data_IF_664306711764
#
_entry.id   IF_664306711764
#
_cell.length_a   1.000
_cell.length_b   1.000
_cell.length_c   1.000
_cell.angle_alpha   90.00
_cell.angle_beta   90.00
_cell.angle_gamma   90.00
#
_symmetry.space_group_name_H-M   'P 1'
#
loop_
_entity.id
_entity.type
_entity.pdbx_description
1 polymer ?
#
# COMPACT_ATOMS: atom_id res chain seq x y z
N UNK A 1 -2.47 -12.82 -30.49
CA UNK A 1 -2.93 -13.54 -29.41
C UNK A 1 -2.08 -13.07 -28.13
N UNK A 2 -3.15 -12.93 -26.79
CA UNK A 2 -3.37 -12.93 -25.04
C UNK A 2 -2.62 -13.68 -24.92
N UNK A 3 -1.45 -14.26 -24.43
CA UNK A 3 -0.67 -15.29 -23.11
C UNK A 3 -1.61 -15.56 -22.26
N UNK A 4 -2.06 -16.82 -22.68
CA UNK A 4 -2.73 -17.51 -21.38
C UNK A 4 -2.23 -17.41 -20.14
N UNK A 5 -0.23 -17.23 -20.15
CA UNK A 5 0.28 -17.13 -18.88
C UNK A 5 0.18 -15.90 -18.01
N UNK A 6 0.50 -14.74 -18.84
CA UNK A 6 -0.18 -13.92 -18.06
C UNK A 6 -1.38 -13.48 -17.53
N UNK A 7 -2.08 -13.60 -18.10
CA UNK A 7 -3.52 -14.24 -17.54
C UNK A 7 -4.13 -14.91 -16.53
N UNK A 8 -2.93 -16.09 -16.74
CA UNK A 8 -2.77 -17.07 -15.00
C UNK A 8 -2.53 -16.48 -14.02
N UNK A 9 -0.82 -15.83 -14.23
CA UNK A 9 -0.14 -14.96 -13.14
C UNK A 9 -0.90 -13.57 -12.64
N UNK A 10 -1.61 -12.94 -13.76
CA UNK A 10 -2.00 -11.87 -12.94
C UNK A 10 -4.08 -12.40 -11.93
N UNK A 11 -4.27 -13.60 -12.36
CA UNK A 11 -5.44 -14.13 -11.54
C UNK A 11 -4.81 -14.51 -9.96
N UNK A 12 -3.48 -15.42 -10.20
CA UNK A 12 -3.00 -15.73 -9.16
C UNK A 12 -3.02 -14.59 -8.07
N UNK A 13 -2.22 -13.87 -8.39
CA UNK A 13 -2.05 -12.60 -7.62
C UNK A 13 -2.98 -11.16 -7.32
N UNK A 14 -4.44 -11.69 -7.85
CA UNK A 14 -5.41 -11.22 -7.46
C UNK A 14 -5.80 -12.12 -6.62
N UNK A 15 -6.17 -13.00 -6.65
CA UNK A 15 -6.66 -14.14 -5.28
C UNK A 15 -5.62 -13.98 -4.56
N UNK A 16 -4.04 -13.68 -4.41
CA UNK A 16 -3.64 -14.01 -3.39
C UNK A 16 -3.48 -12.26 -2.50
N UNK A 17 -3.63 -11.51 -2.86
CA UNK A 17 -4.03 -10.21 -2.71
C UNK A 17 -5.51 -9.69 -2.45
N UNK A 18 -6.56 -10.35 -2.44
CA UNK A 18 -7.54 -10.86 -1.80
C UNK A 18 -7.70 -11.29 -0.39
N UNK A 19 -6.84 -12.50 -0.40
CA UNK A 19 -6.47 -13.36 0.53
C UNK A 19 -5.99 -12.53 1.81
N UNK A 20 -4.62 -11.71 1.30
CA UNK A 20 -3.84 -10.76 2.56
C UNK A 20 -5.03 -9.41 2.81
N UNK A 21 -5.63 -9.09 2.16
CA UNK A 21 -6.93 -7.70 2.25
C UNK A 21 -7.72 -8.41 3.46
N UNK A 22 -8.01 -9.47 3.83
CA UNK A 22 -8.47 -10.21 5.15
C UNK A 22 -7.33 -9.92 6.32
N UNK A 23 -6.40 -10.74 6.02
CA UNK A 23 -5.45 -10.47 6.94
C UNK A 23 -5.69 -9.48 7.72
N UNK A 24 -4.99 -9.70 9.18
CA UNK A 24 -4.66 -8.51 10.50
C UNK A 24 -2.96 -8.10 9.96
N UNK A 25 -2.39 -6.74 10.54
CA UNK A 25 -1.16 -5.91 10.44
C UNK A 25 -0.01 -7.60 10.35
N UNK A 26 0.04 -7.65 11.57
CA UNK A 26 0.86 -9.34 12.33
C UNK A 26 1.11 -10.00 11.56
N UNK A 27 -0.30 -10.89 10.89
CA UNK A 27 -0.27 -11.91 9.75
C UNK A 27 0.61 -11.05 8.89
N UNK A 28 -0.08 -10.34 8.62
CA UNK A 28 0.81 -9.58 6.91
C UNK A 28 2.22 -8.91 7.18
N UNK A 29 3.12 -8.62 8.33
CA UNK A 29 4.46 -8.30 8.49
C UNK A 29 5.11 -9.86 8.65
N UNK A 30 4.47 -10.81 9.24
CA UNK A 30 5.33 -12.42 8.91
C UNK A 30 5.13 -13.26 7.85
N UNK A 31 4.69 -12.44 6.19
CA UNK A 31 4.32 -12.66 5.39
C UNK A 31 5.39 -11.55 4.25
N UNK A 32 5.89 -11.02 4.93
CA UNK A 32 7.36 -10.22 4.14
C UNK A 32 8.21 -11.05 4.39
N UNK A 33 8.51 -12.01 5.03
CA UNK A 33 10.16 -13.24 5.05
C UNK A 33 9.22 -13.97 4.51
N UNK A 34 8.24 -14.42 3.90
CA UNK A 34 7.60 -15.81 3.14
C UNK A 34 8.62 -15.79 1.90
N UNK A 35 9.37 -17.13 1.53
CA UNK A 35 10.02 -17.17 0.77
C UNK A 35 9.61 -17.42 -0.89
N UNK A 36 7.99 -17.25 -0.81
CA UNK A 36 7.00 -16.86 -2.09
C UNK A 36 7.00 -15.66 -2.19
N UNK A 37 7.87 -15.55 -3.04
CA UNK A 37 7.78 -13.44 -3.72
C UNK A 37 6.56 -12.96 -3.54
N UNK A 38 5.50 -13.72 -4.36
CA UNK A 38 4.09 -13.12 -4.35
C UNK A 38 3.02 -12.84 -3.24
N UNK A 39 3.88 -13.73 -1.95
CA UNK A 39 2.80 -13.50 -0.90
C UNK A 39 3.49 -12.42 0.05
N UNK A 40 4.91 -11.99 -0.49
CA UNK A 40 5.60 -10.95 -0.11
C UNK A 40 4.93 -9.51 -0.58
N UNK A 41 4.54 -9.56 -2.34
CA UNK A 41 4.76 -8.75 -2.67
C UNK A 41 2.68 -7.94 -2.46
N UNK A 42 2.29 -9.50 -2.09
CA UNK A 42 0.76 -8.99 -1.60
C UNK A 42 0.71 -8.33 -0.42
N UNK A 43 1.29 -8.60 0.39
CA UNK A 43 1.01 -8.23 1.84
C UNK A 43 1.44 -6.95 2.33
N UNK A 44 3.00 -6.94 1.48
CA UNK A 44 3.28 -5.04 1.31
C UNK A 44 2.51 -4.39 0.55
N UNK A 45 1.67 -5.05 -0.50
CA UNK A 45 0.65 -3.80 -1.11
C UNK A 45 -0.46 -3.40 -0.03
N UNK A 46 -1.01 -4.66 0.83
CA UNK A 46 -2.16 -3.93 1.45
C UNK A 46 -1.30 -3.40 2.75
N UNK A 47 -0.57 -3.97 2.95
CA UNK A 47 0.22 -2.48 4.21
C UNK A 47 0.30 -1.29 4.23
N UNK A 48 0.93 -1.19 2.45
CA UNK A 48 1.12 -0.04 1.86
C UNK A 48 -0.32 0.79 1.83
N UNK A 49 -1.30 0.18 1.31
CA UNK A 49 -2.98 0.80 1.12
C UNK A 49 -3.13 1.09 2.50
N UNK A 50 -3.17 0.24 3.62
CA UNK A 50 -3.74 0.45 5.17
C UNK A 50 -2.73 1.67 5.24
N UNK A 51 -1.62 1.69 5.67
CA UNK A 51 -0.83 2.76 5.93
C UNK A 51 -0.97 4.00 5.38
N UNK A 52 -1.45 4.40 3.81
CA UNK A 52 -1.14 5.17 3.26
C UNK A 52 -2.92 6.02 3.36
N UNK A 53 -3.66 4.82 3.85
CA UNK A 53 -5.06 5.51 4.52
C UNK A 53 -5.11 6.05 5.87
N UNK A 54 -4.23 5.27 6.89
CA UNK A 54 -4.26 5.78 8.27
C UNK A 54 -3.21 7.47 8.05
N UNK A 55 -1.99 7.54 6.91
CA UNK A 55 -2.12 8.94 7.01
C UNK A 55 -2.45 9.39 6.16
N UNK A 56 -3.54 9.10 5.39
CA UNK A 56 -4.53 10.59 4.95
C UNK A 56 -5.66 10.73 6.01
N UNK A 57 -5.96 9.93 7.28
CA UNK A 57 -6.78 9.92 7.91
C UNK A 57 -6.23 11.43 8.75
N UNK A 58 -4.71 10.66 9.46
CA UNK A 58 -4.21 12.17 10.32
C UNK A 58 -3.57 12.84 9.61
N UNK A 59 -3.80 13.15 8.46
CA UNK A 59 -3.76 14.46 7.74
C UNK A 59 -4.94 15.47 7.79
N UNK A 60 -6.13 14.54 7.15
CA UNK A 60 -7.44 15.36 7.64
C UNK A 60 -7.51 15.69 9.09
N UNK A 61 -7.75 14.84 9.95
CA UNK A 61 -7.43 14.98 11.25
C UNK A 61 -6.64 16.53 12.17
N UNK A 62 -4.91 16.58 11.61
CA UNK A 62 -4.68 17.92 11.73
C UNK A 62 -4.67 18.99 11.42
N UNK A 63 -5.56 18.85 9.86
CA UNK A 63 -5.35 19.81 9.09
C UNK A 63 -6.65 20.19 8.96
N UNK A 64 -7.13 21.45 9.51
CA UNK A 64 -8.23 22.20 9.82
C UNK A 64 -8.80 22.80 8.43
N UNK A 65 -7.89 22.97 7.09
CA UNK A 65 -8.02 23.13 5.99
C UNK A 65 -8.63 22.13 5.07
N UNK A 66 -9.53 22.34 4.55
CA UNK A 66 -10.50 20.91 3.96
C UNK A 66 -9.20 20.77 2.43
N UNK A 67 -8.91 22.11 1.92
CA UNK A 67 -8.15 22.16 0.31
C UNK A 67 -6.73 21.26 0.61
N UNK A 68 -6.15 21.31 1.46
CA UNK A 68 -4.55 21.01 2.12
C UNK A 68 -5.31 19.24 2.14
N UNK A 69 -6.21 18.61 2.73
CA UNK A 69 -6.85 17.29 3.25
C UNK A 69 -6.60 16.58 2.15
N UNK A 70 -7.50 17.15 0.79
CA UNK A 70 -7.43 16.40 -0.57
C UNK A 70 -6.43 16.49 -1.46
N UNK A 71 -5.78 17.25 -1.10
CA UNK A 71 -4.49 17.17 -2.15
C UNK A 71 -3.54 16.49 -1.57
N UNK A 72 -3.19 15.99 -0.16
CA UNK A 72 -2.39 14.93 0.58
C UNK A 72 -2.94 13.77 0.53
N UNK A 73 -4.76 13.43 0.09
CA UNK A 73 -5.29 12.01 -0.29
C UNK A 73 -4.83 11.72 -1.40
N UNK A 74 -5.26 12.91 -2.25
CA UNK A 74 -4.86 12.00 -3.80
C UNK A 74 -3.32 11.14 -4.16
N UNK A 75 -2.47 12.43 -3.64
CA UNK A 75 -0.83 12.16 -3.17
C UNK A 75 -0.49 10.60 -2.73
N UNK A 76 -0.79 9.96 -1.37
CA UNK A 76 -0.64 9.00 -0.59
C UNK A 76 -1.59 7.77 -1.65
N UNK A 77 -2.77 8.18 -1.61
CA UNK A 77 -3.79 7.20 -2.27
C UNK A 77 -2.80 6.78 -4.74
N UNK A 78 -1.56 7.61 -4.88
CA UNK A 78 -1.34 7.26 -6.12
C UNK A 78 -0.10 6.50 -5.44
N UNK A 79 0.15 6.68 -4.23
CA UNK A 79 1.43 5.44 -4.15
C UNK A 79 2.66 6.06 -4.24
N UNK A 80 2.45 7.50 -4.65
CA UNK A 80 3.60 8.53 -4.80
C UNK A 80 4.56 8.70 -4.10
N UNK A 81 4.44 8.63 -2.62
CA UNK A 81 5.10 8.63 -1.28
C UNK A 81 5.74 7.64 -0.54
N UNK A 82 6.74 7.43 0.09
CA UNK A 82 7.67 6.55 1.15
C UNK A 82 7.87 7.40 2.18
N UNK A 83 7.02 6.71 3.16
CA UNK A 83 7.16 7.28 4.35
C UNK A 83 9.26 6.77 5.10
N UNK A 84 10.01 7.55 5.93
CA UNK A 84 11.16 6.94 5.94
C UNK A 84 10.93 6.84 7.32
N UNK A 85 11.51 5.87 8.05
CA UNK A 85 11.21 5.70 9.75
C UNK A 85 11.51 6.60 10.78
N UNK A 86 12.59 8.09 10.56
CA UNK A 86 13.52 9.02 11.15
C UNK A 86 13.28 10.10 10.79
N UNK A 87 12.44 10.88 10.32
CA UNK A 87 12.21 12.50 9.98
C UNK A 87 11.34 12.90 10.20
N UNK A 88 10.72 13.84 10.49
CA UNK A 88 10.30 14.74 10.32
C UNK A 88 9.82 15.48 8.42
N UNK A 89 9.03 15.01 8.17
CA UNK A 89 8.66 15.26 6.93
C UNK A 89 9.62 15.66 5.98
N UNK A 90 10.43 14.40 4.91
CA UNK A 90 11.49 15.18 3.83
C UNK A 90 10.56 14.63 2.36
N UNK A 91 10.23 15.34 1.57
CA UNK A 91 9.49 14.82 0.15
C UNK A 91 10.43 14.76 -0.80
N UNK A 92 10.80 13.50 -0.92
CA UNK A 92 11.53 13.28 -2.67
C UNK A 92 10.83 12.95 -3.68
N UNK A 93 11.06 13.77 -4.65
CA UNK A 93 10.01 13.07 -6.23
C UNK A 93 11.26 12.37 -7.30
N UNK A 94 10.83 11.72 -7.24
CA UNK A 94 11.14 11.25 -8.68
C UNK A 94 10.27 10.86 -9.87
#
# INVERSE_FOLDING_TARGET
>A
MSNTYQKRKASKEYGLYNKCKKLNDDELFRLLDDRNSLKRISSARVLQLRGGQDAVRLAIEFCTDKIISVEISEHLYSGKYKFAKNAKIMFLIF
#
